data_IF_664172184359
#
_entry.id   IF_664172184359
#
_cell.length_a   1.000
_cell.length_b   1.000
_cell.length_c   1.000
_cell.angle_alpha   90.00
_cell.angle_beta   90.00
_cell.angle_gamma   90.00
#
_symmetry.space_group_name_H-M   'P 1'
#
loop_
_entity.id
_entity.type
_entity.pdbx_description
1 polymer ?
#
# COMPACT_ATOMS: atom_id res chain seq x y z
N UNK A 1 -10.38 31.60 8.49
CA UNK A 1 -11.30 32.15 9.00
C UNK A 1 -12.49 30.89 8.46
N UNK A 2 -13.00 30.37 8.89
CA UNK A 2 -13.84 29.31 8.54
C UNK A 2 -14.95 29.49 8.13
N UNK A 3 -15.74 29.26 7.26
CA UNK A 3 -17.24 29.85 6.50
C UNK A 3 -18.00 28.56 7.26
N UNK A 4 -19.24 29.64 7.72
CA UNK A 4 -20.34 28.96 8.59
C UNK A 4 -21.33 29.33 7.46
N UNK A 5 -21.72 27.66 6.99
CA UNK A 5 -22.76 26.97 6.19
C UNK A 5 -24.60 27.58 6.60
N UNK A 6 -25.29 27.58 5.71
CA UNK A 6 -26.74 28.35 6.02
C UNK A 6 -27.44 27.53 7.34
N UNK A 7 -27.26 25.91 6.75
CA UNK A 7 -27.20 24.64 7.68
C UNK A 7 -27.14 24.42 9.37
N UNK A 8 -26.07 25.51 9.57
CA UNK A 8 -25.20 26.22 10.91
C UNK A 8 -23.85 25.35 11.44
N UNK A 9 -23.73 24.46 9.94
CA UNK A 9 -22.86 23.73 10.03
C UNK A 9 -20.99 24.36 9.71
N UNK A 10 -20.28 24.22 10.39
CA UNK A 10 -18.82 24.58 9.90
C UNK A 10 -18.29 23.88 9.19
N UNK A 11 -17.66 24.34 7.99
CA UNK A 11 -16.86 23.69 7.04
C UNK A 11 -15.44 23.85 7.40
N UNK A 12 -15.48 23.15 8.59
CA UNK A 12 -13.41 23.06 9.20
C UNK A 12 -13.01 22.00 8.80
N UNK A 13 -13.49 20.92 7.80
CA UNK A 13 -13.16 19.76 7.04
C UNK A 13 -11.55 20.46 6.14
N UNK A 14 -10.47 20.38 7.08
CA UNK A 14 -8.88 20.48 6.43
C UNK A 14 -8.91 19.62 5.18
N UNK A 15 -8.37 20.23 4.52
CA UNK A 15 -7.88 19.28 3.17
C UNK A 15 -7.14 17.97 3.96
N UNK A 16 -6.65 18.28 4.64
CA UNK A 16 -5.77 16.58 5.44
C UNK A 16 -6.81 15.75 5.85
N UNK A 17 -8.25 16.10 6.25
CA UNK A 17 -8.78 15.06 6.95
C UNK A 17 -9.49 14.46 5.54
N UNK A 18 -10.09 14.94 4.40
CA UNK A 18 -10.62 14.60 3.45
C UNK A 18 -9.65 13.63 2.59
N UNK A 19 -8.11 13.54 2.83
CA UNK A 19 -6.75 12.66 2.09
C UNK A 19 -7.33 11.63 3.19
N UNK A 20 -7.11 11.54 4.39
CA UNK A 20 -7.04 10.54 5.26
C UNK A 20 -8.55 10.02 4.98
N UNK A 21 -9.45 10.42 4.63
CA UNK A 21 -10.80 9.37 4.21
C UNK A 21 -10.36 8.96 2.70
N UNK A 22 -9.75 9.60 1.81
CA UNK A 22 -9.91 9.03 0.41
C UNK A 22 -8.34 7.88 0.41
N UNK A 23 -7.87 8.37 1.40
CA UNK A 23 -6.27 7.26 1.57
C UNK A 23 -7.35 6.06 2.23
N UNK A 24 -7.85 6.34 3.59
CA UNK A 24 -8.91 5.18 3.85
C UNK A 24 -9.34 4.32 3.08
N UNK A 25 -10.36 4.69 1.96
CA UNK A 25 -11.41 4.13 1.51
C UNK A 25 -10.47 3.42 0.36
N UNK A 26 -9.44 3.72 -0.43
CA UNK A 26 -8.99 3.26 -1.57
C UNK A 26 -8.23 1.98 -1.02
N UNK A 27 -7.32 2.17 0.21
CA UNK A 27 -6.56 0.80 0.58
C UNK A 27 -7.65 -0.33 0.98
N UNK A 28 -8.79 0.58 2.09
CA UNK A 28 -9.94 -0.54 2.62
C UNK A 28 -10.60 -1.19 1.22
N UNK A 29 -11.19 -0.59 0.78
CA UNK A 29 -11.45 -1.59 -0.35
C UNK A 29 -10.96 -2.37 -1.14
N UNK A 30 -9.37 -2.21 -1.54
CA UNK A 30 -8.36 -3.20 -1.89
C UNK A 30 -8.19 -4.37 -1.44
N UNK A 31 -7.84 -3.99 -0.25
CA UNK A 31 -8.19 -4.96 1.07
C UNK A 31 -9.10 -5.94 1.39
N UNK A 32 -9.92 -5.29 0.99
CA UNK A 32 -11.49 -6.84 1.53
C UNK A 32 -11.78 -7.05 0.19
N UNK A 33 -12.02 -5.94 -1.15
CA UNK A 33 -12.21 -6.94 -2.57
C UNK A 33 -11.15 -7.99 -2.84
N UNK A 34 -9.71 -7.48 -2.62
CA UNK A 34 -8.74 -8.43 -3.26
C UNK A 34 -8.66 -9.60 -1.69
N UNK A 35 -8.62 -9.52 -0.65
CA UNK A 35 -8.01 -10.83 0.49
C UNK A 35 -9.24 -11.44 0.51
N UNK A 36 -10.45 -11.09 0.54
CA UNK A 36 -11.87 -11.51 0.81
C UNK A 36 -11.86 -13.21 -0.01
N UNK A 37 -12.07 -12.38 -1.43
CA UNK A 37 -12.00 -14.05 -2.51
C UNK A 37 -10.79 -14.77 -2.24
N UNK A 38 -9.51 -14.47 -1.82
CA UNK A 38 -8.40 -15.50 -1.61
C UNK A 38 -8.22 -15.73 -0.43
N UNK A 39 -9.04 -15.54 0.43
CA UNK A 39 -9.31 -16.20 2.37
C UNK A 39 -10.33 -17.47 1.60
N UNK A 40 -11.19 -17.07 1.08
CA UNK A 40 -12.16 -18.03 0.64
C UNK A 40 -11.85 -19.67 0.48
N UNK A 41 -10.28 -19.24 -0.43
CA UNK A 41 -9.95 -20.16 -1.60
C UNK A 41 -8.78 -21.09 -0.78
N UNK A 42 -8.01 -20.00 -0.16
CA UNK A 42 -6.85 -20.50 0.55
C UNK A 42 -6.56 -20.67 1.62
N UNK A 43 -7.64 -20.93 2.41
CA UNK A 43 -7.71 -21.35 4.03
C UNK A 43 -7.11 -20.49 4.67
N UNK A 44 -7.02 -20.52 6.43
CA UNK A 44 -6.40 -19.58 6.99
C UNK A 44 -4.75 -19.33 7.05
N UNK A 45 -4.31 -20.18 6.28
CA UNK A 45 -2.68 -19.82 5.72
C UNK A 45 -2.64 -18.37 5.38
N UNK A 46 -3.85 -17.83 4.68
CA UNK A 46 -3.65 -16.43 3.71
C UNK A 46 -2.94 -15.11 5.18
N UNK A 47 -3.41 -15.18 6.92
CA UNK A 47 -2.69 -14.83 6.97
C UNK A 47 -0.93 -14.11 7.46
N UNK A 48 -0.24 -15.82 7.31
CA UNK A 48 1.32 -15.48 7.35
C UNK A 48 1.45 -15.08 5.83
N UNK A 49 0.54 -15.44 4.93
CA UNK A 49 1.31 -14.61 3.56
C UNK A 49 1.31 -12.97 3.86
N UNK A 50 0.04 -12.52 4.39
CA UNK A 50 -0.45 -11.11 4.63
C UNK A 50 1.13 -10.26 5.28
N UNK A 51 1.50 -11.34 6.43
CA UNK A 51 2.43 -10.65 7.43
C UNK A 51 3.39 -10.76 6.75
N UNK A 52 4.19 -11.58 6.05
CA UNK A 52 5.69 -12.18 5.68
C UNK A 52 5.69 -10.43 4.49
N UNK A 53 4.27 -10.95 3.04
CA UNK A 53 4.23 -9.78 2.50
C UNK A 53 4.02 -8.25 3.30
N UNK A 54 3.47 -7.88 4.12
CA UNK A 54 4.05 -6.80 5.03
C UNK A 54 5.38 -6.37 5.14
N UNK A 55 6.21 -7.52 5.71
CA UNK A 55 7.50 -7.14 6.57
C UNK A 55 8.40 -6.89 5.28
N UNK A 56 8.06 -7.38 4.22
CA UNK A 56 8.67 -6.69 2.96
C UNK A 56 8.20 -5.26 2.12
N UNK A 57 7.14 -5.29 2.22
CA UNK A 57 6.76 -3.85 1.88
C UNK A 57 7.12 -2.82 2.98
N UNK A 58 7.46 -2.71 3.82
CA UNK A 58 7.76 -2.15 5.01
C UNK A 58 9.56 -1.58 4.56
N UNK A 59 9.98 -2.87 4.39
CA UNK A 59 11.59 -2.52 3.71
C UNK A 59 11.40 -1.75 2.63
N UNK A 60 10.66 -1.83 2.03
CA UNK A 60 10.36 -1.13 0.73
C UNK A 60 10.45 0.56 0.74
N UNK A 61 9.16 0.87 1.95
CA UNK A 61 8.98 2.03 2.13
C UNK A 61 9.99 2.50 2.90
N UNK A 62 10.67 1.77 3.55
CA UNK A 62 11.84 2.71 4.58
C UNK A 62 13.25 3.01 3.07
N UNK A 63 13.03 2.00 2.63
CA UNK A 63 13.86 2.65 1.12
C UNK A 63 13.64 3.79 0.33
N UNK A 64 12.40 3.82 0.51
CA UNK A 64 11.80 4.90 -0.20
C UNK A 64 12.07 6.07 0.23
N UNK A 65 12.08 5.89 1.61
CA UNK A 65 11.72 7.37 3.15
C UNK A 65 12.87 8.15 2.83
N UNK A 66 14.22 7.41 3.10
CA UNK A 66 15.45 7.67 2.44
C UNK A 66 15.86 8.53 1.14
N UNK A 67 14.93 8.41 0.09
CA UNK A 67 15.10 9.49 -0.94
C UNK A 67 14.01 10.74 -1.17
N UNK A 68 12.84 10.37 -0.56
CA UNK A 68 11.90 11.51 -0.95
C UNK A 68 12.47 12.68 -0.51
N UNK A 69 13.83 13.20 0.00
CA UNK A 69 14.54 14.50 0.23
C UNK A 69 15.26 15.18 -1.17
N UNK A 70 14.77 14.67 -1.90
CA UNK A 70 15.59 15.09 -2.90
C UNK A 70 14.83 15.15 -4.30
N UNK A 71 14.66 15.81 -5.35
CA UNK A 71 13.95 16.32 -6.71
C UNK A 71 13.24 15.07 -7.64
N UNK A 72 12.10 15.25 -7.75
CA UNK A 72 11.35 13.97 -7.66
C UNK A 72 10.79 13.07 -9.09
N UNK A 73 11.98 13.92 -10.65
CA UNK A 73 11.58 13.22 -11.39
C UNK A 73 12.34 12.25 -12.08
N UNK A 74 13.95 12.51 -11.28
CA UNK A 74 15.27 11.31 -11.76
C UNK A 74 15.44 10.41 -10.83
N UNK A 75 14.35 10.08 -9.74
CA UNK A 75 14.71 8.70 -8.52
C UNK A 75 13.56 8.00 -8.91
N UNK A 76 12.69 8.19 -9.31
CA UNK A 76 11.23 7.13 -9.83
C UNK A 76 11.76 6.27 -10.76
N UNK A 77 12.22 6.29 -11.57
CA UNK A 77 12.58 5.93 -12.97
C UNK A 77 13.91 5.28 -12.56
N UNK A 78 15.26 5.73 -11.84
CA UNK A 78 16.30 4.72 -12.04
C UNK A 78 16.23 3.97 -10.45
N UNK A 79 14.72 4.30 -9.71
CA UNK A 79 14.56 3.41 -8.53
C UNK A 79 13.89 2.04 -9.08
N UNK A 80 13.17 2.26 -10.09
CA UNK A 80 12.46 0.87 -10.86
C UNK A 80 13.05 0.24 -12.02
N UNK A 81 14.49 1.26 -12.51
CA UNK A 81 15.26 0.11 -13.60
C UNK A 81 16.58 -0.25 -12.82
N UNK A 82 16.81 0.29 -11.79
CA UNK A 82 18.23 -0.60 -10.60
C UNK A 82 17.90 -1.63 -9.82
N UNK A 83 16.02 -1.66 -8.79
CA UNK A 83 15.49 -2.30 -8.47
C UNK A 83 15.01 -4.01 -9.13
N UNK A 84 15.06 -3.86 -10.19
CA UNK A 84 14.56 -5.06 -10.92
C UNK A 84 15.17 -6.60 -10.67
N UNK A 85 15.60 -6.69 -10.24
CA UNK A 85 16.85 -8.12 -10.87
C UNK A 85 17.09 -8.93 -9.69
N UNK A 86 17.41 -8.20 -8.23
CA UNK A 86 17.53 -9.42 -7.10
C UNK A 86 16.38 -9.44 -6.05
N UNK A 87 15.51 -8.09 -6.18
CA UNK A 87 14.15 -8.47 -5.44
C UNK A 87 12.71 -8.66 -5.89
N UNK A 88 12.39 -8.52 -6.97
CA UNK A 88 11.44 -8.90 -7.83
C UNK A 88 11.86 -10.67 -7.95
N UNK A 89 12.77 -11.57 -7.78
CA UNK A 89 13.13 -12.64 -8.03
C UNK A 89 12.67 -13.03 -6.28
N UNK A 90 12.92 -12.66 -5.20
CA UNK A 90 12.26 -13.43 -4.06
C UNK A 90 11.16 -13.58 -3.91
N UNK A 91 10.62 -12.12 -4.18
CA UNK A 91 8.69 -12.19 -4.18
C UNK A 91 8.21 -12.58 -5.22
N UNK A 92 8.50 -13.22 -6.31
CA UNK A 92 8.36 -14.05 -7.38
C UNK A 92 8.37 -15.49 -7.05
N UNK A 93 9.44 -15.74 -6.52
CA UNK A 93 9.62 -17.59 -6.01
C UNK A 93 8.86 -17.65 -4.53
N UNK A 94 8.52 -16.59 -3.81
CA UNK A 94 7.88 -16.71 -2.93
C UNK A 94 6.44 -16.65 -2.82
N UNK A 95 5.94 -16.25 -3.75
CA UNK A 95 4.31 -16.02 -4.44
C UNK A 95 4.13 -17.55 -5.50
N UNK A 96 5.25 -18.38 -5.97
CA UNK A 96 5.22 -19.18 -6.69
C UNK A 96 5.03 -20.48 -5.54
N UNK A 97 5.95 -20.53 -4.79
CA UNK A 97 5.65 -21.41 -3.47
C UNK A 97 4.77 -21.28 -2.54
N UNK A 98 4.36 -20.21 -2.68
CA UNK A 98 2.93 -20.23 -1.70
C UNK A 98 1.41 -20.39 -2.73
N UNK A 99 1.66 -20.42 -3.74
CA UNK A 99 0.80 -20.85 -5.44
C UNK A 99 0.88 -22.44 -5.23
N UNK A 100 2.39 -22.63 -5.48
CA UNK A 100 2.34 -24.37 -5.78
C UNK A 100 2.08 -24.73 -4.27
N UNK A 101 1.81 -24.58 -2.57
CA UNK A 101 1.62 -25.33 -1.59
C UNK A 101 0.60 -25.12 -1.45
N UNK A 102 -0.80 -24.13 -1.66
CA UNK A 102 -1.75 -24.02 -1.87
C UNK A 102 -2.70 -24.49 -2.98
#
# INVERSE_FOLDING_TARGET
MAEINKDGTRRELKNLNVQMIALGGSIGTGLFLGSGSTIHRTGPSILFVYLIVGILFFFMLRAIGTRISQPKDEVFDESFKSRHSRQQRFVFCFIHAVCANA
#
